data_IF_637553771017
#
_entry.id   IF_637553771017
#
_cell.length_a   1.000
_cell.length_b   1.000
_cell.length_c   1.000
_cell.angle_alpha   90.00
_cell.angle_beta   90.00
_cell.angle_gamma   90.00
#
_symmetry.space_group_name_H-M   'P 1'
#
loop_
_entity.id
_entity.type
_entity.pdbx_description
1 polymer ?
#
# COMPACT_ATOMS: atom_id res chain seq x y z
N UNK A 1 48.70 61.90 -0.91
CA UNK A 1 47.39 60.68 -0.06
C UNK A 1 46.36 61.75 -0.23
N UNK A 2 45.05 61.28 -0.41
CA UNK A 2 43.75 61.28 -0.62
C UNK A 2 43.00 62.04 -1.71
N UNK A 3 42.24 61.29 -2.73
CA UNK A 3 41.43 61.70 -3.61
C UNK A 3 39.66 61.75 -3.03
N UNK A 4 38.74 62.98 -3.40
CA UNK A 4 37.40 62.21 -3.66
C UNK A 4 37.22 62.96 -4.94
N UNK A 5 36.52 62.08 -6.06
CA UNK A 5 35.36 61.89 -6.15
C UNK A 5 33.54 62.61 -6.08
N UNK A 6 33.59 62.45 -7.52
CA UNK A 6 32.16 62.96 -7.52
C UNK A 6 31.42 62.32 -8.69
N UNK A 7 30.23 62.15 -8.24
CA UNK A 7 28.99 60.95 -8.45
C UNK A 7 28.29 61.08 -10.01
N UNK A 8 27.52 59.71 -10.39
CA UNK A 8 26.95 59.23 -11.56
C UNK A 8 25.55 59.70 -11.03
N UNK A 9 24.35 60.00 -12.21
CA UNK A 9 23.31 59.77 -11.82
C UNK A 9 22.66 58.68 -12.32
N UNK A 10 21.60 57.83 -11.63
CA UNK A 10 20.80 56.89 -11.61
C UNK A 10 19.33 57.35 -12.91
N UNK A 11 19.73 56.35 -13.44
CA UNK A 11 18.39 56.34 -15.01
C UNK A 11 17.69 55.59 -14.01
N UNK A 12 16.17 55.56 -14.05
CA UNK A 12 14.90 55.39 -13.80
C UNK A 12 14.87 54.19 -14.47
N UNK A 13 13.93 52.79 -13.26
CA UNK A 13 13.44 51.83 -13.89
C UNK A 13 11.72 52.51 -13.63
N UNK A 14 11.40 51.62 -14.13
CA UNK A 14 9.82 51.87 -14.47
C UNK A 14 9.54 50.12 -14.07
N UNK A 15 8.64 50.93 -12.50
CA UNK A 15 7.82 50.43 -11.84
C UNK A 15 6.40 49.90 -12.67
N UNK A 16 6.08 48.48 -12.76
CA UNK A 16 4.94 48.04 -13.51
C UNK A 16 4.06 47.83 -12.33
N UNK A 17 3.13 48.48 -12.74
CA UNK A 17 1.38 48.42 -12.19
C UNK A 17 1.00 46.99 -11.48
N UNK A 18 1.43 46.73 -10.34
CA UNK A 18 0.88 45.61 -9.37
C UNK A 18 0.17 46.71 -7.96
N UNK A 19 -1.04 46.72 -8.33
CA UNK A 19 -1.88 47.30 -7.29
C UNK A 19 -1.72 46.48 -6.02
N UNK A 20 -1.88 46.78 -4.91
CA UNK A 20 -2.44 46.06 -3.49
C UNK A 20 -3.77 45.14 -3.79
N UNK A 21 -4.80 45.17 -4.65
CA UNK A 21 -5.59 44.23 -4.92
C UNK A 21 -4.94 43.32 -5.82
N UNK A 22 -4.38 42.74 -6.77
CA UNK A 22 -3.76 42.02 -7.51
C UNK A 22 -3.08 40.69 -6.89
N UNK A 23 -2.04 41.45 -5.45
CA UNK A 23 -1.46 40.64 -4.88
C UNK A 23 -2.47 40.05 -4.00
N UNK A 24 -3.41 40.71 -3.67
CA UNK A 24 -4.48 39.60 -2.62
C UNK A 24 -5.61 39.00 -3.42
N UNK A 25 -5.54 39.00 -4.50
CA UNK A 25 -6.51 38.07 -5.51
C UNK A 25 -5.45 37.16 -5.73
N UNK A 26 -4.42 37.27 -6.33
CA UNK A 26 -3.19 36.36 -6.48
C UNK A 26 -2.94 35.32 -4.82
N UNK A 27 -3.34 35.76 -3.93
CA UNK A 27 -2.67 35.14 -2.59
C UNK A 27 -4.01 34.17 -2.48
N UNK A 28 -4.95 34.72 -2.52
CA UNK A 28 -6.56 34.11 -2.74
C UNK A 28 -6.84 33.05 -3.15
N UNK A 29 -6.36 33.19 -4.65
CA UNK A 29 -6.19 31.81 -6.28
C UNK A 29 -5.38 31.44 -5.50
N UNK A 30 -3.84 31.32 -5.00
CA UNK A 30 -3.22 30.33 -4.45
C UNK A 30 -2.98 29.51 -2.79
N UNK A 31 -4.03 30.23 -2.21
CA UNK A 31 -4.85 29.30 -0.89
C UNK A 31 -5.97 28.52 -1.49
N UNK A 32 -6.90 28.56 -2.50
CA UNK A 32 -7.81 28.18 -2.70
C UNK A 32 -6.96 26.63 -3.73
N UNK A 33 -6.23 26.67 -4.35
CA UNK A 33 -5.28 25.79 -5.22
C UNK A 33 -4.77 25.05 -3.99
N UNK A 34 -4.40 25.44 -3.53
CA UNK A 34 -4.08 24.71 -1.97
C UNK A 34 -4.08 23.50 -1.21
N UNK A 35 -5.85 24.73 -0.80
CA UNK A 35 -6.96 23.59 -0.40
C UNK A 35 -7.53 22.64 -1.02
N UNK A 36 -7.74 23.15 -2.16
CA UNK A 36 -7.59 21.76 -3.75
C UNK A 36 -6.68 20.84 -3.49
N UNK A 37 -5.57 21.44 -3.63
CA UNK A 37 -4.79 19.86 -3.78
C UNK A 37 -4.85 19.00 -2.51
N UNK A 38 -5.09 19.89 -1.39
CA UNK A 38 -5.06 19.30 -0.05
C UNK A 38 -6.24 18.30 -0.18
N UNK A 39 -7.18 18.43 -0.20
CA UNK A 39 -8.49 17.93 -0.19
C UNK A 39 -8.61 17.10 -1.54
N UNK A 40 -7.79 17.16 -2.67
CA UNK A 40 -7.64 15.89 -3.48
C UNK A 40 -6.75 14.70 -2.81
N UNK A 41 -5.15 15.47 -2.19
CA UNK A 41 -4.42 14.24 -2.02
C UNK A 41 -4.71 14.03 -0.34
N UNK A 42 -5.93 14.65 0.51
CA UNK A 42 -6.56 14.13 1.40
C UNK A 42 -7.53 12.66 0.87
N UNK A 43 -8.41 12.76 -0.02
CA UNK A 43 -8.97 11.75 -1.14
C UNK A 43 -8.77 10.43 -1.46
N UNK A 44 -7.26 11.04 -2.13
CA UNK A 44 -6.41 10.10 -2.38
C UNK A 44 -5.74 9.31 -0.96
N UNK A 45 -5.77 9.72 0.15
CA UNK A 45 -5.62 9.10 1.09
C UNK A 45 -7.10 8.36 1.98
N UNK A 46 -8.04 8.91 1.50
CA UNK A 46 -9.26 8.23 2.30
C UNK A 46 -9.83 7.11 1.66
N UNK A 47 -9.54 6.61 0.77
CA UNK A 47 -9.77 5.31 0.12
C UNK A 47 -8.53 4.61 0.51
N UNK A 48 -8.91 3.41 1.63
CA UNK A 48 -8.28 2.45 2.37
C UNK A 48 -8.63 1.56 1.96
N UNK A 49 -9.71 1.44 0.87
CA UNK A 49 -9.80 -0.42 0.54
C UNK A 49 -9.66 -0.62 -1.11
N UNK A 50 -9.07 -1.80 -1.28
CA UNK A 50 -9.24 -2.15 -2.75
C UNK A 50 -10.72 -2.44 -3.41
N UNK A 51 -10.86 -1.39 -4.17
CA UNK A 51 -12.16 -1.77 -4.83
C UNK A 51 -12.69 -2.71 -5.58
N UNK A 52 -12.16 -3.78 -6.10
CA UNK A 52 -12.00 -5.05 -6.86
C UNK A 52 -12.24 -5.88 -5.55
N UNK A 53 -11.40 -6.33 -4.16
CA UNK A 53 -11.44 -6.86 -3.58
C UNK A 53 -12.06 -7.31 -1.94
N UNK A 54 -12.43 -5.80 -2.16
CA UNK A 54 -12.88 -5.18 -0.99
C UNK A 54 -12.26 -5.31 0.00
N UNK A 55 -10.90 -5.71 -0.01
CA UNK A 55 -10.01 -5.76 0.78
C UNK A 55 -9.13 -4.62 1.52
N UNK A 56 -8.75 -4.20 2.41
CA UNK A 56 -7.60 -3.40 2.86
C UNK A 56 -6.93 -2.86 1.87
N UNK A 57 -6.38 -2.08 1.39
CA UNK A 57 -5.22 -1.57 0.06
C UNK A 57 -3.99 -1.33 1.07
N UNK A 58 -2.29 -1.20 0.46
CA UNK A 58 -1.69 -0.96 1.02
C UNK A 58 -1.57 -0.19 2.33
N UNK A 59 -2.43 1.11 2.37
CA UNK A 59 -2.42 2.15 3.05
C UNK A 59 -3.36 1.63 4.26
N UNK A 60 -4.27 1.15 3.66
CA UNK A 60 -5.27 0.53 5.08
C UNK A 60 -4.54 -0.68 5.44
N UNK A 61 -4.18 -1.49 4.66
CA UNK A 61 -3.45 -2.45 5.56
C UNK A 61 -2.35 -1.96 6.73
N UNK A 62 -1.72 -1.24 5.99
CA UNK A 62 -0.63 -0.70 6.98
C UNK A 62 -0.83 -0.08 8.17
N UNK A 63 -1.89 0.82 8.28
CA UNK A 63 -2.14 1.70 9.10
C UNK A 63 -3.00 0.72 9.99
N UNK A 64 -3.73 -0.77 9.69
CA UNK A 64 -4.50 -1.13 10.49
C UNK A 64 -3.60 -2.53 11.23
N UNK A 65 -1.90 -2.60 10.19
CA UNK A 65 -1.10 -3.81 11.29
C UNK A 65 -0.21 -3.06 12.05
N UNK A 66 -0.64 -1.43 12.26
CA UNK A 66 0.43 -0.87 13.20
C UNK A 66 -0.55 -0.91 14.16
N UNK A 67 -1.70 -0.95 13.85
CA UNK A 67 -2.25 -0.96 15.52
C UNK A 67 -2.24 -2.12 15.85
N UNK A 68 -1.96 -3.40 15.25
CA UNK A 68 -2.23 -4.80 15.49
C UNK A 68 -0.72 -5.34 16.66
N UNK A 69 -0.24 -4.47 15.38
CA UNK A 69 1.71 -4.48 16.28
C UNK A 69 1.46 -3.98 17.65
N UNK A 70 0.85 -2.40 17.43
CA UNK A 70 0.92 -1.73 18.99
C UNK A 70 0.24 -2.51 20.01
N UNK A 71 -0.99 -3.37 19.88
CA UNK A 71 -1.28 -4.27 20.42
C UNK A 71 -0.79 -5.29 20.93
N UNK A 72 0.03 -5.92 20.38
CA UNK A 72 0.99 -7.10 20.08
C UNK A 72 2.28 -6.84 21.21
N UNK A 73 2.53 -5.39 21.17
CA UNK A 73 3.56 -5.02 21.52
C UNK A 73 3.58 -5.05 23.38
N UNK A 74 2.27 -3.92 23.53
CA UNK A 74 1.55 -3.90 24.25
C UNK A 74 1.39 -4.99 25.41
N UNK A 75 0.39 -6.30 24.83
CA UNK A 75 0.13 -7.58 25.36
C UNK A 75 1.22 -8.65 25.28
N UNK A 76 2.68 -8.40 25.36
CA UNK A 76 3.75 -9.36 25.02
C UNK A 76 3.66 -10.23 24.36
N UNK A 77 2.46 -9.93 22.87
CA UNK A 77 2.07 -11.25 22.42
C UNK A 77 3.54 -11.15 20.76
N UNK A 78 2.95 -12.35 19.78
CA UNK A 78 4.02 -12.16 19.28
C UNK A 78 3.23 -11.75 17.58
N UNK A 79 3.60 -11.63 17.11
CA UNK A 79 2.94 -11.38 15.63
C UNK A 79 3.94 -12.12 14.31
N UNK A 80 3.41 -11.92 13.75
CA UNK A 80 3.86 -12.75 12.21
C UNK A 80 3.17 -12.61 10.76
N UNK A 81 3.81 -11.71 9.85
CA UNK A 81 3.62 -11.18 8.71
C UNK A 81 3.48 -12.29 7.73
N UNK A 82 2.29 -12.26 6.79
CA UNK A 82 2.38 -13.45 5.63
C UNK A 82 2.08 -12.49 4.38
N UNK A 83 3.19 -12.66 3.49
CA UNK A 83 3.25 -12.31 2.09
C UNK A 83 2.94 -13.32 1.23
N UNK A 84 1.84 -13.25 0.44
CA UNK A 84 1.55 -13.75 -0.61
C UNK A 84 1.44 -13.33 -2.43
N UNK A 85 2.15 -13.90 -3.14
CA UNK A 85 1.64 -13.33 -4.44
C UNK A 85 0.67 -14.70 -5.64
N UNK A 86 0.26 -14.16 -6.37
CA UNK A 86 -0.28 -15.14 -7.39
C UNK A 86 0.95 -15.47 -8.61
N UNK A 87 0.61 -16.98 -8.58
CA UNK A 87 1.71 -17.86 -9.36
C UNK A 87 1.05 -17.44 -10.74
N UNK A 88 1.74 -16.83 -11.74
CA UNK A 88 1.87 -16.87 -13.29
C UNK A 88 0.25 -15.83 -13.35
N UNK A 89 -0.10 -14.70 -12.68
CA UNK A 89 -0.64 -14.09 -12.86
C UNK A 89 -1.35 -13.50 -13.93
N UNK A 90 0.41 -12.64 -14.57
CA UNK A 90 0.15 -12.24 -16.12
C UNK A 90 0.00 -12.98 -16.84
N UNK A 91 -0.05 -14.28 -16.64
CA UNK A 91 -0.16 -15.46 -18.34
C UNK A 91 -1.88 -15.79 -17.98
N UNK A 92 -2.34 -15.34 -17.21
CA UNK A 92 -4.15 -15.96 -16.71
C UNK A 92 -4.50 -14.29 -17.34
N UNK A 93 -4.12 -13.57 -17.14
CA UNK A 93 -4.66 -12.15 -17.98
C UNK A 93 -4.06 -12.00 -18.91
N UNK A 94 -3.19 -12.55 -20.31
CA UNK A 94 -2.99 -12.55 -21.02
C UNK A 94 -3.63 -13.44 -21.86
N UNK A 95 -3.82 -14.89 -21.74
CA UNK A 95 -4.59 -15.70 -21.98
C UNK A 95 -6.20 -15.76 -22.09
N UNK A 96 -6.64 -15.24 -20.85
CA UNK A 96 -8.14 -15.24 -20.49
C UNK A 96 -8.64 -14.09 -20.30
N UNK A 97 -7.87 -13.37 -20.54
CA UNK A 97 -8.39 -11.28 -20.16
C UNK A 97 -8.23 -10.73 -19.28
N UNK A 98 -8.65 -9.66 -18.68
CA UNK A 98 -8.61 -9.32 -17.95
C UNK A 98 -9.37 -9.21 -16.64
N UNK A 99 -10.71 -9.59 -17.11
CA UNK A 99 -11.86 -9.52 -16.09
C UNK A 99 -11.71 -11.39 -15.38
N UNK A 100 -11.31 -12.19 -16.55
CA UNK A 100 -10.88 -13.38 -15.75
C UNK A 100 -9.74 -13.26 -14.83
N UNK A 101 -8.67 -12.53 -14.79
CA UNK A 101 -7.54 -12.40 -14.07
C UNK A 101 -8.47 -11.60 -12.79
N UNK A 102 -9.38 -10.56 -12.96
CA UNK A 102 -10.00 -9.84 -11.67
C UNK A 102 -10.40 -10.79 -10.95
N UNK A 103 -11.25 -11.91 -11.83
CA UNK A 103 -12.33 -12.65 -10.88
C UNK A 103 -11.11 -13.49 -10.39
N UNK A 104 -10.03 -14.53 -10.96
CA UNK A 104 -8.77 -14.55 -9.85
C UNK A 104 -8.71 -13.97 -8.53
N UNK A 105 -8.25 -12.88 -8.68
CA UNK A 105 -7.94 -12.20 -7.48
C UNK A 105 -9.38 -11.99 -6.47
N UNK A 106 -10.42 -12.20 -6.97
CA UNK A 106 -11.59 -11.54 -5.99
C UNK A 106 -11.91 -13.15 -5.50
N UNK A 107 -11.33 -14.58 -6.11
CA UNK A 107 -11.48 -15.30 -5.91
C UNK A 107 -10.70 -15.77 -4.43
N UNK A 108 -9.28 -15.11 -4.80
CA UNK A 108 -8.43 -15.62 -3.79
C UNK A 108 -8.52 -14.81 -2.57
N UNK A 109 -8.67 -13.61 -2.71
CA UNK A 109 -9.07 -12.35 -1.53
C UNK A 109 -10.12 -12.77 -0.97
N UNK A 110 -11.45 -13.95 -1.25
CA UNK A 110 -12.14 -14.52 -0.66
C UNK A 110 -12.00 -15.95 0.35
N UNK A 111 -11.01 -16.46 -0.23
CA UNK A 111 -10.13 -17.63 0.39
C UNK A 111 -9.77 -17.01 1.55
N UNK A 112 -8.72 -15.97 1.35
CA UNK A 112 -7.99 -15.40 3.11
C UNK A 112 -8.66 -14.81 3.92
N UNK A 113 -9.95 -14.07 3.52
CA UNK A 113 -11.20 -13.79 4.14
C UNK A 113 -11.69 -14.78 5.13
N UNK A 114 -11.79 -16.06 4.21
CA UNK A 114 -12.37 -17.38 4.94
C UNK A 114 -11.48 -18.26 5.93
N UNK A 115 -10.44 -18.05 5.33
CA UNK A 115 -8.82 -19.03 6.11
C UNK A 115 -8.40 -17.73 7.44
N UNK A 116 -8.38 -16.72 7.51
CA UNK A 116 -7.92 -15.80 8.55
C UNK A 116 -9.34 -15.30 9.50
N UNK A 117 -8.37 -14.92 10.94
CA UNK A 117 -9.95 -14.80 12.16
C UNK A 117 -10.12 -13.15 11.50
N UNK A 118 -11.00 -12.79 12.24
CA UNK A 118 -11.50 -11.58 12.08
C UNK A 118 -9.95 -10.30 13.13
N UNK A 119 -9.28 -11.18 14.10
CA UNK A 119 -8.45 -10.54 14.35
C UNK A 119 -6.94 -10.07 13.67
N UNK A 120 -6.94 -10.86 12.84
CA UNK A 120 -6.15 -11.07 11.69
C UNK A 120 -6.46 -9.92 10.67
N UNK A 121 -5.70 -9.03 10.06
CA UNK A 121 -5.44 -7.66 9.26
C UNK A 121 -4.93 -8.91 7.98
N UNK A 122 -5.74 -8.50 6.50
CA UNK A 122 -5.72 -8.95 5.62
C UNK A 122 -5.86 -7.57 4.83
N UNK A 123 -4.79 -7.67 3.53
CA UNK A 123 -4.88 -6.96 2.86
C UNK A 123 -4.30 -6.80 1.16
N UNK A 124 -4.23 -6.04 0.35
CA UNK A 124 -4.21 -6.16 -1.29
C UNK A 124 -2.99 -5.61 -1.15
N UNK A 125 -1.85 -5.83 -1.44
CA UNK A 125 -0.47 -4.73 -1.64
C UNK A 125 -0.79 -4.25 -2.92
N UNK A 126 -0.45 -5.12 -4.11
CA UNK A 126 -0.14 -4.75 -5.37
C UNK A 126 -1.09 -5.55 -6.44
N UNK A 127 -0.52 -5.54 -7.40
CA UNK A 127 -1.58 -6.33 -8.83
C UNK A 127 -1.99 -7.88 -8.42
N UNK A 128 -1.54 -8.15 -7.62
CA UNK A 128 -1.32 -9.58 -7.41
C UNK A 128 -0.75 -10.55 -5.88
N UNK A 129 -0.35 -9.02 -5.17
CA UNK A 129 0.06 -9.66 -3.98
C UNK A 129 -1.24 -8.97 -3.01
N UNK A 130 -0.96 -9.78 -2.30
CA UNK A 130 -1.24 -9.66 -0.56
C UNK A 130 -0.69 -9.80 0.88
N UNK A 131 -1.46 -9.75 1.55
CA UNK A 131 -0.27 -9.82 3.08
C UNK A 131 -1.73 -9.89 3.78
N UNK A 132 -1.11 -11.09 5.44
CA UNK A 132 -1.78 -11.28 6.26
C UNK A 132 -0.87 -11.02 7.34
N UNK A 133 -1.35 -10.10 8.35
CA UNK A 133 -0.66 -10.12 9.67
C UNK A 133 -1.70 -10.51 10.71
N UNK A 134 -0.86 -11.73 11.26
CA UNK A 134 -1.65 -12.38 12.20
C UNK A 134 -0.91 -11.98 13.76
N UNK A 135 -2.15 -11.34 14.70
CA UNK A 135 -1.75 -11.18 15.74
C UNK A 135 -1.62 -12.47 16.69
N UNK A 136 -0.92 -12.93 17.81
CA UNK A 136 -1.20 -13.51 18.70
C UNK A 136 -0.44 -14.52 18.25
N UNK A 137 0.46 -15.23 16.67
CA UNK A 137 1.12 -16.47 16.65
C UNK A 137 2.35 -16.17 16.30
N UNK A 138 3.27 -16.94 17.17
CA UNK A 138 4.55 -17.15 16.70
C UNK A 138 4.79 -18.59 16.04
N UNK A 139 6.06 -18.99 15.49
CA UNK A 139 5.82 -19.85 14.85
C UNK A 139 5.17 -20.76 13.87
N UNK A 140 4.25 -19.70 12.85
CA UNK A 140 3.13 -20.48 11.98
C UNK A 140 3.90 -21.25 11.43
N UNK A 141 3.05 -22.32 11.28
CA UNK A 141 3.57 -23.52 10.00
C UNK A 141 3.07 -23.48 8.75
N UNK A 142 4.27 -22.53 8.01
CA UNK A 142 3.72 -22.69 6.45
C UNK A 142 2.86 -23.80 5.71
N UNK A 143 3.42 -24.95 5.93
CA UNK A 143 2.75 -25.57 5.25
C UNK A 143 1.46 -25.81 5.30
N UNK A 144 1.16 -25.96 6.67
CA UNK A 144 -0.53 -26.44 7.13
C UNK A 144 -1.02 -24.58 6.62
N UNK A 145 -0.52 -23.87 6.61
CA UNK A 145 -1.72 -22.63 5.86
C UNK A 145 -1.33 -22.68 4.55
N UNK A 146 -0.71 -23.26 3.66
CA UNK A 146 -0.51 -23.54 2.19
C UNK A 146 -1.31 -24.84 1.89
N UNK A 147 -1.19 -26.03 2.71
CA UNK A 147 -1.99 -26.95 2.49
C UNK A 147 -3.88 -26.49 2.79
N UNK A 148 -4.26 -25.75 3.74
CA UNK A 148 -5.31 -25.24 3.92
C UNK A 148 -5.83 -24.25 2.77
N UNK A 149 -4.92 -23.16 2.54
CA UNK A 149 -5.69 -22.19 1.09
C UNK A 149 -5.68 -23.19 -0.16
N UNK A 150 -4.86 -23.89 -0.12
CA UNK A 150 -4.71 -24.73 -1.44
C UNK A 150 -6.01 -25.85 -1.40
N UNK A 151 -6.38 -26.05 -0.47
CA UNK A 151 -7.64 -27.05 -0.30
C UNK A 151 -8.76 -26.29 -0.67
N UNK A 152 -8.66 -25.14 -0.05
CA UNK A 152 -10.27 -24.13 -0.42
C UNK A 152 -10.47 -23.52 -1.70
N UNK A 153 -8.76 -23.14 -2.33
CA UNK A 153 -8.60 -22.76 -3.71
C UNK A 153 -9.25 -24.17 -4.47
N UNK A 154 -8.51 -25.42 -4.68
CA UNK A 154 -8.92 -26.52 -5.44
C UNK A 154 -10.05 -26.63 -5.69
N UNK A 155 -10.89 -26.20 -3.98
CA UNK A 155 -12.74 -26.78 -4.20
C UNK A 155 -13.19 -25.50 -4.98
N UNK A 156 -12.83 -24.16 -5.17
CA UNK A 156 -13.04 -23.09 -6.06
C UNK A 156 -12.49 -23.08 -7.38
N UNK A 157 -11.70 -24.20 -7.70
CA UNK A 157 -10.74 -24.14 -9.30
C UNK A 157 -11.75 -25.78 -9.72
N UNK A 158 -12.13 -26.74 -9.03
CA UNK A 158 -13.22 -27.78 -9.27
C UNK A 158 -14.67 -26.84 -9.80
N UNK A 159 -15.30 -25.91 -8.55
CA UNK A 159 -16.35 -25.77 -9.38
C UNK A 159 -16.88 -24.51 -10.42
N UNK A 160 -15.75 -23.93 -10.71
CA UNK A 160 -15.64 -23.03 -12.16
C UNK A 160 -14.64 -23.42 -12.68
N UNK A 161 -15.02 -23.97 -14.03
CA UNK A 161 -13.89 -24.29 -15.10
C UNK A 161 -13.51 -23.03 -15.78
N UNK A 162 -12.55 -22.75 -15.27
CA UNK A 162 -11.24 -21.88 -15.78
C UNK A 162 -10.42 -21.81 -16.77
N UNK A 163 -10.24 -23.14 -17.10
CA UNK A 163 -9.00 -23.91 -17.82
C UNK A 163 -7.55 -23.12 -16.95
N UNK A 164 -8.01 -23.00 -15.65
CA UNK A 164 -6.88 -22.53 -14.90
C UNK A 164 -6.38 -22.78 -13.49
N UNK A 165 -5.44 -23.44 -12.93
CA UNK A 165 -5.37 -23.27 -11.63
C UNK A 165 -5.51 -21.68 -10.99
N UNK A 166 -5.88 -21.68 -9.67
CA UNK A 166 -5.47 -20.21 -8.76
C UNK A 166 -4.43 -20.78 -7.98
N UNK A 167 -2.79 -20.40 -8.15
CA UNK A 167 -1.82 -20.93 -7.27
C UNK A 167 -1.01 -19.66 -6.41
N UNK A 168 -0.54 -20.17 -5.76
CA UNK A 168 0.12 -19.00 -4.76
C UNK A 168 1.81 -19.51 -4.10
N UNK A 169 2.35 -18.18 -4.18
CA UNK A 169 3.43 -18.46 -3.30
C UNK A 169 3.45 -17.59 -1.96
N UNK A 170 3.94 -18.03 -1.13
CA UNK A 170 3.64 -17.81 -0.04
C UNK A 170 5.39 -17.29 1.02
N UNK A 171 5.47 -15.82 1.67
CA UNK A 171 6.72 -16.09 2.37
C UNK A 171 6.31 -15.21 3.93
N UNK A 172 6.99 -16.09 4.57
CA UNK A 172 6.67 -15.08 6.28
C UNK A 172 7.38 -14.53 6.90
N UNK A 173 7.28 -13.73 7.69
CA UNK A 173 8.41 -12.60 8.33
C UNK A 173 7.77 -12.74 9.76
N UNK A 174 8.46 -12.85 10.98
CA UNK A 174 7.88 -12.47 12.36
C UNK A 174 8.35 -11.28 12.92
N UNK A 175 7.30 -10.68 13.58
CA UNK A 175 7.65 -9.16 14.03
C UNK A 175 9.05 -9.21 15.09
N UNK A 176 10.09 -9.00 14.89
CA UNK A 176 10.42 -8.39 15.81
C UNK A 176 10.50 -6.91 16.71
N UNK A 177 10.31 -6.47 17.72
CA UNK A 177 10.20 -5.19 18.02
C UNK A 177 11.60 -4.31 17.91
N UNK A 178 12.79 -5.13 18.25
CA UNK A 178 14.09 -4.56 17.98
C UNK A 178 14.60 -4.25 16.73
N UNK A 179 13.73 -5.16 15.30
CA UNK A 179 14.14 -5.35 14.44
C UNK A 179 13.27 -4.33 13.68
N UNK A 180 12.07 -4.89 13.76
CA UNK A 180 11.02 -3.75 13.28
C UNK A 180 10.35 -2.73 13.87
N UNK A 181 10.37 -1.59 13.51
CA UNK A 181 9.75 -0.39 14.19
C UNK A 181 8.67 0.14 14.04
N UNK A 182 8.07 -0.15 12.54
CA UNK A 182 6.73 -0.15 12.04
C UNK A 182 6.40 -1.02 11.41
N UNK A 183 4.97 -1.21 11.26
CA UNK A 183 4.71 -2.17 9.99
C UNK A 183 5.10 -1.66 8.43
N UNK A 184 5.21 -0.47 8.64
CA UNK A 184 5.72 0.32 6.77
C UNK A 184 7.51 -0.89 7.13
N UNK A 185 8.48 -0.55 8.02
CA UNK A 185 9.42 -1.19 8.32
C UNK A 185 9.46 -2.78 7.92
N UNK A 186 8.17 -3.74 8.73
CA UNK A 186 8.12 -5.15 8.79
C UNK A 186 8.07 -5.24 7.09
N UNK A 187 7.14 -4.97 6.60
CA UNK A 187 6.55 -4.59 5.03
C UNK A 187 8.23 -4.67 3.84
N UNK A 188 8.62 -3.41 4.58
CA UNK A 188 9.89 -3.49 3.67
C UNK A 188 10.83 -4.47 3.79
N UNK A 189 10.59 -5.02 4.83
CA UNK A 189 12.08 -6.01 5.05
C UNK A 189 11.19 -7.70 4.73
N UNK A 190 9.54 -7.67 4.63
CA UNK A 190 9.35 -8.79 3.97
C UNK A 190 9.25 -8.80 2.10
N UNK A 191 9.69 -7.40 1.65
CA UNK A 191 9.69 -6.85 0.24
C UNK A 191 11.36 -7.81 -0.19
N UNK A 192 11.90 -7.33 0.31
CA UNK A 192 13.29 -7.57 0.09
C UNK A 192 13.61 -9.06 0.33
N UNK A 193 13.21 -10.23 0.98
CA UNK A 193 12.87 -11.45 1.25
C UNK A 193 12.05 -11.75 -0.44
N UNK A 194 10.98 -11.24 -0.74
CA UNK A 194 10.59 -11.87 -2.08
C UNK A 194 10.79 -11.75 -3.34
N UNK A 195 12.42 -10.35 -3.01
CA UNK A 195 13.30 -10.44 -4.37
C UNK A 195 12.70 -9.07 -5.24
N UNK A 196 12.02 -8.15 -4.62
CA UNK A 196 11.90 -6.60 -4.96
C UNK A 196 11.80 -6.53 -6.22
N UNK A 197 10.19 -5.46 -5.87
CA UNK A 197 10.07 -4.36 -6.90
C UNK A 197 9.62 -3.46 -5.31
N UNK A 198 10.11 -2.11 -5.07
CA UNK A 198 9.58 -1.38 -3.72
C UNK A 198 8.28 -0.89 -4.15
N UNK A 199 6.82 -1.26 -3.78
CA UNK A 199 5.91 -0.74 -3.44
C UNK A 199 6.09 0.48 -4.44
N UNK A 200 5.86 0.32 -5.72
CA UNK A 200 6.00 1.13 -7.19
C UNK A 200 4.36 1.54 -7.32
N UNK A 201 3.69 2.56 -7.31
CA UNK A 201 2.51 3.42 -7.75
C UNK A 201 2.60 2.96 -9.47
N UNK A 202 1.68 2.35 -10.42
CA UNK A 202 1.75 3.04 -11.59
C UNK A 202 0.41 3.20 -11.99
#
# INVERSE_FOLDING_TARGET
>A
MLVPGKPIKPGTCADTLHGPDTALQERELLRDLARQAEQELTAVQVASMDELTLLPNHHGFEALAQRGLDACLQLGKPATLLFFDLDNFKHINYLYGRAEGDDALKTFADVLRIAFRESDVIGRMGSDEFAALLTGSNGVEIPAIRARLEEMLDERNATVHRGYDIRFSVTQLEFHPAQHQSAEGLLAAISEQVGGHPFGHS
#
